data_IF_612775856281
#
_entry.id   IF_612775856281
#
_cell.length_a   1.000
_cell.length_b   1.000
_cell.length_c   1.000
_cell.angle_alpha   90.00
_cell.angle_beta   90.00
_cell.angle_gamma   90.00
#
_symmetry.space_group_name_H-M   'P 1'
#
loop_
_entity.id
_entity.type
_entity.pdbx_description
1 polymer ?
#
# COMPACT_ATOMS: atom_id res chain seq x y z
N UNK A 1 -32.33 14.30 -6.68
CA UNK A 1 -31.54 14.68 -8.21
C UNK A 1 -30.94 16.17 -8.34
N UNK A 2 -31.30 17.13 -7.98
CA UNK A 2 -30.59 18.56 -7.70
C UNK A 2 -29.86 18.43 -6.82
N UNK A 3 -30.20 18.06 -5.21
CA UNK A 3 -29.12 18.31 -4.14
C UNK A 3 -28.14 17.44 -4.30
N UNK A 4 -28.14 16.32 -5.01
CA UNK A 4 -27.40 15.15 -5.06
C UNK A 4 -26.25 16.08 -6.20
N UNK A 5 -26.57 16.63 -7.06
CA UNK A 5 -25.48 17.57 -8.10
C UNK A 5 -24.89 18.66 -7.37
N UNK A 6 -25.42 19.33 -6.48
CA UNK A 6 -24.99 20.54 -5.66
C UNK A 6 -23.96 19.49 -4.42
N UNK A 7 -24.35 18.64 -4.05
CA UNK A 7 -23.15 18.02 -3.46
C UNK A 7 -21.94 17.46 -4.17
N UNK A 8 -21.80 17.13 -5.01
CA UNK A 8 -21.24 17.14 -5.82
C UNK A 8 -20.08 17.75 -6.39
N UNK A 9 -21.07 19.32 -6.87
CA UNK A 9 -20.27 20.38 -7.47
C UNK A 9 -19.50 21.15 -6.16
N UNK A 10 -19.95 21.17 -5.08
CA UNK A 10 -19.40 21.70 -3.86
C UNK A 10 -18.31 20.39 -2.90
N UNK A 11 -18.33 19.09 -3.32
CA UNK A 11 -17.55 18.28 -3.26
C UNK A 11 -16.48 18.19 -4.38
N UNK A 12 -16.12 19.26 -5.62
CA UNK A 12 -15.69 19.24 -6.44
C UNK A 12 -14.30 19.66 -6.05
N UNK A 13 -12.88 19.62 -6.20
CA UNK A 13 -12.11 20.34 -6.01
C UNK A 13 -11.52 20.81 -7.46
N UNK A 14 -11.82 22.33 -7.35
CA UNK A 14 -11.67 23.05 -8.14
C UNK A 14 -10.47 23.71 -8.60
N UNK A 15 -9.52 23.34 -7.78
CA UNK A 15 -8.14 24.07 -7.75
C UNK A 15 -7.07 22.76 -7.69
N UNK A 16 -6.47 22.43 -8.05
CA UNK A 16 -5.30 21.47 -8.19
C UNK A 16 -3.82 21.91 -8.02
N UNK A 17 -3.37 21.74 -6.50
CA UNK A 17 -2.02 22.07 -6.96
C UNK A 17 -0.95 21.49 -7.58
N UNK A 18 -0.36 22.06 -8.46
CA UNK A 18 1.13 20.76 -9.11
C UNK A 18 2.03 21.20 -8.96
N UNK A 19 3.05 20.56 -8.65
CA UNK A 19 4.71 20.64 -8.37
C UNK A 19 5.49 20.31 -10.20
N UNK A 20 6.44 20.16 -9.76
CA UNK A 20 7.43 19.66 -10.83
C UNK A 20 8.66 19.00 -10.03
N UNK A 21 9.27 18.02 -10.58
CA UNK A 21 10.16 17.05 -10.46
C UNK A 21 11.57 18.34 -10.73
N UNK A 22 12.06 18.60 -9.66
CA UNK A 22 13.68 19.08 -9.80
C UNK A 22 14.87 18.26 -9.96
N UNK A 23 14.58 17.22 -8.78
CA UNK A 23 15.99 16.40 -8.79
C UNK A 23 15.18 14.83 -8.35
N UNK A 24 15.92 13.75 -8.72
CA UNK A 24 16.24 12.40 -8.57
C UNK A 24 17.06 11.74 -8.14
N UNK A 25 17.28 11.92 -6.67
CA UNK A 25 18.33 11.19 -6.19
C UNK A 25 18.53 9.31 -5.09
N UNK A 26 18.63 8.17 -6.06
CA UNK A 26 18.28 7.27 -6.01
C UNK A 26 16.61 6.59 -6.03
N UNK A 27 16.18 6.31 -5.14
CA UNK A 27 14.58 6.03 -5.15
C UNK A 27 14.17 7.16 -4.08
N UNK A 28 14.38 8.63 -4.24
CA UNK A 28 13.87 10.04 -3.75
C UNK A 28 13.63 10.69 -4.64
N UNK A 29 12.44 11.75 -4.82
CA UNK A 29 12.51 12.47 -5.63
C UNK A 29 12.13 13.83 -4.86
N UNK A 30 12.94 14.53 -5.84
CA UNK A 30 12.64 16.26 -5.31
C UNK A 30 12.02 16.76 -5.78
N UNK A 31 10.61 17.57 -5.85
CA UNK A 31 9.55 17.89 -6.14
C UNK A 31 9.49 19.28 -5.78
N UNK A 32 9.21 20.52 -6.48
CA UNK A 32 9.21 22.09 -6.01
C UNK A 32 7.04 22.31 -6.32
N UNK A 33 6.88 23.10 -5.67
CA UNK A 33 5.49 23.94 -5.42
C UNK A 33 4.50 22.66 -5.74
N UNK A 34 3.31 23.00 -4.99
CA UNK A 34 2.34 22.19 -4.52
C UNK A 34 2.34 22.39 -3.00
N UNK A 35 1.03 22.00 -2.95
CA UNK A 35 0.15 21.84 -1.67
C UNK A 35 0.22 20.41 -1.34
N UNK A 36 1.22 19.47 -0.11
CA UNK A 36 0.91 18.42 0.35
C UNK A 36 1.43 17.87 1.75
N UNK A 37 0.56 17.42 2.77
CA UNK A 37 0.84 16.81 3.72
C UNK A 37 2.06 15.50 3.72
N UNK A 38 2.68 15.25 4.79
CA UNK A 38 3.94 13.97 4.81
C UNK A 38 2.11 12.64 5.09
N UNK A 39 2.91 11.79 4.22
CA UNK A 39 1.82 10.72 3.87
C UNK A 39 0.72 10.64 3.42
N UNK A 40 0.72 12.33 2.03
CA UNK A 40 -0.65 12.02 0.90
C UNK A 40 0.31 11.73 -0.12
N UNK A 41 -0.80 10.93 -0.71
CA UNK A 41 -0.46 10.33 -2.36
C UNK A 41 -0.18 11.53 -3.55
N UNK A 42 0.90 11.39 -4.08
CA UNK A 42 1.02 12.15 -5.26
C UNK A 42 1.26 11.61 -6.30
N UNK A 43 0.58 11.95 -7.52
CA UNK A 43 0.72 11.75 -9.03
C UNK A 43 1.83 11.52 -9.60
N UNK A 44 2.65 11.15 -9.88
CA UNK A 44 3.55 11.94 -11.51
C UNK A 44 3.46 11.85 -12.35
N UNK A 45 3.62 12.39 -13.39
CA UNK A 45 2.78 12.22 -14.57
C UNK A 45 4.28 12.09 -15.50
N UNK A 46 4.42 10.80 -15.97
CA UNK A 46 5.23 10.84 -17.08
C UNK A 46 5.07 11.04 -18.08
N UNK A 47 5.84 12.25 -18.82
CA UNK A 47 5.31 12.61 -20.00
C UNK A 47 5.31 12.17 -21.50
N UNK A 48 6.05 10.81 -21.76
CA UNK A 48 6.08 10.59 -22.89
C UNK A 48 5.55 9.19 -22.93
N UNK A 49 5.11 8.65 -21.73
CA UNK A 49 4.29 7.46 -21.95
C UNK A 49 2.81 7.63 -21.33
N UNK A 50 2.62 8.99 -20.98
CA UNK A 50 1.61 8.65 -20.68
C UNK A 50 0.72 8.17 -19.51
N UNK A 51 1.96 7.43 -18.86
CA UNK A 51 1.72 6.61 -17.54
C UNK A 51 1.53 7.78 -16.15
N UNK A 52 1.16 7.23 -15.30
CA UNK A 52 1.36 7.89 -13.87
C UNK A 52 1.81 7.08 -13.01
N UNK A 53 2.83 7.42 -12.35
CA UNK A 53 3.28 6.81 -10.91
C UNK A 53 3.04 7.48 -9.55
N UNK A 54 2.40 6.47 -9.50
CA UNK A 54 1.90 7.03 -7.01
C UNK A 54 3.28 7.20 -6.44
N UNK A 55 3.36 7.91 -5.91
CA UNK A 55 4.33 8.40 -4.90
C UNK A 55 3.90 8.76 -3.55
N UNK A 56 4.57 8.59 -2.39
CA UNK A 56 4.39 9.06 -0.65
C UNK A 56 4.84 10.02 -0.66
N UNK A 57 4.61 11.26 0.05
CA UNK A 57 5.78 12.56 0.65
C UNK A 57 5.93 11.75 1.66
N UNK A 58 7.04 11.39 1.74
CA UNK A 58 7.87 11.21 2.81
C UNK A 58 8.74 12.49 3.59
N UNK A 59 8.26 13.44 3.12
CA UNK A 59 9.13 14.55 4.00
C UNK A 59 9.52 15.50 3.17
N UNK A 60 9.97 17.37 3.66
CA UNK A 60 10.58 17.93 3.24
C UNK A 60 11.74 18.50 3.48
N UNK A 61 12.76 18.83 2.21
CA UNK A 61 13.78 19.77 2.16
C UNK A 61 13.95 20.56 1.76
N UNK A 62 14.71 21.67 2.13
CA UNK A 62 14.58 23.12 1.63
C UNK A 62 13.23 23.49 0.82
N UNK A 63 12.57 23.38 1.22
CA UNK A 63 10.96 23.47 0.86
C UNK A 63 10.24 23.12 -0.29
N UNK A 64 10.97 21.61 -0.31
CA UNK A 64 11.13 20.68 -1.50
C UNK A 64 10.36 19.52 -0.65
N UNK A 65 9.22 18.96 -1.33
CA UNK A 65 9.01 17.96 -1.04
C UNK A 65 9.52 16.46 -1.16
N UNK A 66 9.97 15.72 -0.77
CA UNK A 66 10.35 14.34 -0.45
C UNK A 66 8.98 13.45 -0.90
N UNK A 67 9.18 12.50 -2.15
CA UNK A 67 8.71 11.66 -2.83
C UNK A 67 9.49 10.61 -2.50
N UNK A 68 8.23 9.50 -2.32
CA UNK A 68 8.89 8.01 -2.27
C UNK A 68 7.73 7.55 -2.98
N UNK A 69 8.62 7.01 -4.24
CA UNK A 69 7.77 6.29 -5.50
C UNK A 69 7.37 4.48 -5.37
N UNK A 70 6.12 4.18 -5.44
CA UNK A 70 5.29 2.97 -5.14
C UNK A 70 6.16 2.17 -6.16
N UNK A 71 6.18 2.31 -7.47
CA UNK A 71 6.45 1.84 -8.36
C UNK A 71 7.99 2.47 -9.03
N UNK A 72 8.28 1.26 -9.80
CA UNK A 72 9.18 1.19 -11.17
C UNK A 72 9.19 3.24 -11.60
N UNK A 73 10.37 4.01 -11.31
CA UNK A 73 10.80 5.17 -11.88
C UNK A 73 11.24 5.23 -13.48
N UNK A 74 10.96 4.21 -14.21
CA UNK A 74 11.51 4.17 -15.89
C UNK A 74 10.53 4.83 -16.23
N UNK A 75 11.06 5.94 -17.17
CA UNK A 75 10.59 7.62 -17.81
C UNK A 75 10.35 8.59 -17.02
N UNK A 76 10.69 8.51 -15.70
CA UNK A 76 10.37 9.77 -14.99
C UNK A 76 11.61 10.43 -15.27
N UNK A 77 11.43 11.98 -15.24
CA UNK A 77 12.64 12.72 -15.79
C UNK A 77 12.04 13.96 -14.43
N UNK A 78 13.50 15.07 -14.75
CA UNK A 78 13.85 16.48 -14.44
C UNK A 78 12.07 17.31 -14.77
N UNK A 79 11.91 17.97 -14.40
CA UNK A 79 10.48 18.87 -15.25
C UNK A 79 9.34 18.12 -15.26
N UNK A 80 8.76 16.40 -14.89
CA UNK A 80 8.03 16.02 -14.81
C UNK A 80 6.63 16.69 -13.72
N UNK A 81 5.73 16.46 -13.99
CA UNK A 81 4.57 17.30 -13.02
C UNK A 81 4.53 16.34 -11.97
N UNK A 82 4.16 16.85 -11.02
CA UNK A 82 3.64 16.20 -9.61
C UNK A 82 2.29 16.77 -9.08
N UNK A 83 0.82 15.74 -9.35
CA UNK A 83 -0.36 16.58 -8.44
C UNK A 83 -0.31 15.87 -7.40
N UNK A 84 -0.50 16.41 -6.12
CA UNK A 84 -0.68 15.53 -4.63
C UNK A 84 -2.57 15.82 -4.96
N UNK A 85 -2.80 14.26 -4.65
CA UNK A 85 -4.31 13.79 -4.15
C UNK A 85 -5.20 14.69 -3.13
N UNK A 86 -4.59 14.93 -2.18
CA UNK A 86 -4.84 15.99 -0.91
C UNK A 86 -5.14 14.36 -0.13
N UNK A 87 -4.79 13.06 -0.69
CA UNK A 87 -5.66 11.74 0.50
C UNK A 87 -4.49 11.15 0.66
N UNK A 88 -4.31 10.14 1.63
CA UNK A 88 -3.30 9.12 1.75
C UNK A 88 -4.20 7.76 1.14
N UNK A 89 -2.61 6.65 1.50
CA UNK A 89 -3.40 5.36 0.83
C UNK A 89 -4.29 4.68 1.37
N UNK A 90 -5.57 4.53 0.90
CA UNK A 90 -6.18 3.63 1.20
C UNK A 90 -6.88 2.75 0.35
N UNK A 91 -7.36 1.65 1.11
CA UNK A 91 -7.47 0.78 0.24
C UNK A 91 -8.87 0.07 0.50
N UNK A 92 -9.62 -0.11 -0.54
CA UNK A 92 -11.17 -0.74 -0.70
C UNK A 92 -11.06 -2.08 0.05
N UNK A 93 -11.78 -1.94 1.37
CA UNK A 93 -12.12 -3.20 2.26
C UNK A 93 -13.15 -3.77 2.06
N UNK A 94 -13.46 -4.81 1.85
CA UNK A 94 -14.59 -5.77 2.20
C UNK A 94 -14.70 -7.37 2.39
N UNK A 95 -15.86 -8.13 2.31
CA UNK A 95 -16.09 -9.48 1.85
C UNK A 95 -15.43 -10.18 0.60
N UNK A 96 -15.47 -9.32 0.07
CA UNK A 96 -14.98 -9.77 -1.72
C UNK A 96 -13.52 -9.62 -1.28
N UNK A 97 -12.56 -9.80 -0.68
CA UNK A 97 -11.37 -9.81 -0.47
C UNK A 97 -10.71 -11.12 -0.38
N UNK A 98 -12.15 -12.07 0.45
CA UNK A 98 -11.57 -13.23 1.21
C UNK A 98 -11.26 -14.42 -0.46
N UNK A 99 -10.48 -14.61 -0.54
CA UNK A 99 -9.81 -16.02 -1.46
C UNK A 99 -9.25 -14.78 -2.68
N UNK A 100 -8.94 -13.73 -2.33
CA UNK A 100 -8.13 -12.72 -3.84
C UNK A 100 -6.92 -12.54 -3.23
N UNK A 101 -6.38 -12.11 -4.28
CA UNK A 101 -4.72 -11.85 -4.32
C UNK A 101 -4.51 -10.42 -4.37
N UNK A 102 -3.97 -9.03 -3.59
CA UNK A 102 -3.80 -7.62 -3.95
C UNK A 102 -2.60 -7.73 -3.67
N UNK A 103 -2.21 -6.28 -4.56
CA UNK A 103 -0.67 -6.13 -4.32
C UNK A 103 -0.62 -5.12 -3.22
N UNK A 104 0.57 -4.21 -3.11
CA UNK A 104 0.09 -3.20 -1.68
C UNK A 104 -0.31 -2.09 -1.85
N UNK A 105 -1.23 -2.02 -2.91
CA UNK A 105 -1.96 -0.77 -3.59
C UNK A 105 -3.44 -1.23 -3.66
N UNK A 106 -3.96 -2.51 -3.23
CA UNK A 106 -5.06 -2.63 -3.22
C UNK A 106 -5.49 -3.27 -4.69
N UNK A 107 -4.63 -3.36 -5.63
CA UNK A 107 -5.56 -4.02 -7.08
C UNK A 107 -5.10 -5.02 -6.93
N UNK A 108 -6.07 -6.02 -7.58
CA UNK A 108 -6.33 -7.63 -8.04
C UNK A 108 -5.05 -7.99 -8.70
N UNK A 109 -4.29 -8.98 -8.56
CA UNK A 109 -3.42 -9.50 -9.33
C UNK A 109 -3.17 -10.85 -9.00
N UNK A 110 -4.66 -11.33 -8.90
CA UNK A 110 -5.39 -13.11 -8.98
C UNK A 110 -5.50 -13.16 -10.52
N UNK A 111 -5.60 -12.49 -11.70
CA UNK A 111 -6.59 -12.71 -12.81
C UNK A 111 -8.01 -12.71 -12.50
N UNK A 112 -8.90 -12.62 -11.35
CA UNK A 112 -10.07 -13.37 -11.27
C UNK A 112 -11.07 -11.89 -11.67
N UNK A 113 -10.43 -10.04 -12.24
CA UNK A 113 -10.63 -9.27 -12.56
C UNK A 113 -10.70 -8.44 -11.44
N UNK A 114 -11.78 -6.90 -11.79
CA UNK A 114 -11.79 -5.78 -10.72
C UNK A 114 -12.72 -6.40 -9.42
N UNK A 115 -12.55 -5.13 -8.27
CA UNK A 115 -13.32 -5.44 -7.19
C UNK A 115 -14.36 -4.32 -7.29
N UNK A 116 -15.54 -5.12 -6.93
CA UNK A 116 -16.83 -3.83 -6.90
C UNK A 116 -16.70 -3.50 -5.98
N UNK A 117 -17.26 -2.39 -4.94
CA UNK A 117 -18.04 -2.34 -3.82
C UNK A 117 -16.95 -2.00 -2.44
N UNK A 118 -17.27 -2.47 -1.43
CA UNK A 118 -16.55 -1.86 -0.26
C UNK A 118 -16.35 -0.70 0.76
N UNK A 119 -15.76 -0.35 1.36
CA UNK A 119 -15.59 0.66 2.27
C UNK A 119 -13.96 1.08 2.43
N UNK A 120 -13.71 2.32 1.89
CA UNK A 120 -12.16 2.94 2.15
C UNK A 120 -11.86 2.68 3.50
N UNK A 121 -10.51 1.91 3.74
CA UNK A 121 -9.92 1.98 5.01
C UNK A 121 -8.42 3.08 4.22
N UNK A 122 -8.10 3.78 5.30
CA UNK A 122 -6.99 4.36 5.55
C UNK A 122 -5.78 3.44 6.07
N UNK A 123 -4.54 3.29 5.48
CA UNK A 123 -3.85 2.40 6.05
C UNK A 123 -2.94 2.92 6.97
N UNK A 124 -2.53 4.16 7.00
CA UNK A 124 -1.49 4.78 7.99
C UNK A 124 -2.36 5.27 8.97
N UNK A 125 -3.38 4.61 9.61
CA UNK A 125 -4.27 4.53 11.09
C UNK A 125 -3.62 3.86 11.96
N UNK A 126 -2.35 3.78 11.56
CA UNK A 126 -1.57 2.84 12.39
C UNK A 126 -1.56 3.82 14.14
N UNK A 127 -2.89 3.13 14.24
CA UNK A 127 -2.92 3.81 16.34
C UNK A 127 -1.90 2.91 17.05
N UNK A 128 -0.96 3.79 17.46
CA UNK A 128 0.42 2.70 17.86
C UNK A 128 -1.00 2.24 19.57
N UNK A 129 -0.82 0.79 19.54
CA UNK A 129 -2.00 0.47 20.36
C UNK A 129 -0.66 0.24 21.80
N UNK A 130 -1.00 1.10 22.75
CA UNK A 130 0.00 0.71 24.41
C UNK A 130 -0.15 -0.70 24.09
N UNK A 131 0.98 -1.59 24.42
CA UNK A 131 1.04 -2.61 24.55
C UNK A 131 0.25 -3.61 26.41
N UNK A 132 0.21 -2.70 27.06
CA UNK A 132 -0.03 -2.63 28.08
C UNK A 132 -2.13 -2.67 27.97
N UNK A 133 -2.85 -2.19 26.73
CA UNK A 133 -4.17 -1.82 26.35
C UNK A 133 -4.31 -3.32 25.70
N UNK A 134 -3.20 -4.18 25.38
CA UNK A 134 -3.79 -5.46 24.80
C UNK A 134 -4.32 -6.27 25.47
N UNK A 135 -5.92 -6.97 25.27
CA UNK A 135 -6.37 -8.11 25.74
C UNK A 135 -5.40 -9.23 25.61
N UNK A 136 -5.58 -9.87 26.77
CA UNK A 136 -4.49 -11.11 27.18
C UNK A 136 -5.20 -12.70 25.41
N UNK A 137 -4.60 -13.83 25.30
CA UNK A 137 -4.88 -14.22 24.01
C UNK A 137 -5.69 -15.26 25.19
N UNK A 138 -7.02 -15.62 24.75
CA UNK A 138 -7.42 -16.84 25.90
C UNK A 138 -8.30 -17.50 24.97
N UNK A 139 -8.27 -17.33 23.47
CA UNK A 139 -9.45 -18.30 22.62
C UNK A 139 -8.15 -19.28 21.74
N UNK A 140 -8.42 -20.26 21.25
CA UNK A 140 -7.63 -21.08 20.85
C UNK A 140 -8.22 -20.75 19.44
N UNK A 141 -7.12 -20.81 18.70
CA UNK A 141 -7.42 -20.86 16.99
C UNK A 141 -6.57 -22.09 16.71
N UNK A 142 -7.82 -22.91 15.55
CA UNK A 142 -7.59 -23.66 14.26
C UNK A 142 -7.26 -23.49 13.23
N UNK A 143 -6.12 -23.86 12.19
CA UNK A 143 -5.17 -23.44 11.58
C UNK A 143 -6.08 -24.62 10.56
N UNK A 144 -6.54 -26.15 10.30
CA UNK A 144 -6.90 -27.19 9.84
C UNK A 144 -5.50 -28.13 9.40
N UNK A 145 -4.48 -27.55 10.12
CA UNK A 145 -3.16 -28.26 10.20
C UNK A 145 -3.27 -29.06 10.92
N UNK A 146 -3.18 -30.32 11.00
CA UNK A 146 -3.27 -31.56 12.24
C UNK A 146 -2.18 -31.27 13.25
N UNK A 147 -0.88 -31.13 12.82
CA UNK A 147 0.26 -31.11 13.30
C UNK A 147 0.59 -29.61 14.16
N UNK A 148 -0.29 -28.46 13.34
CA UNK A 148 -0.60 -27.74 14.50
C UNK A 148 -1.37 -27.57 15.65
N UNK A 149 -2.04 -27.94 14.92
CA UNK A 149 -4.09 -28.54 16.09
C UNK A 149 -4.07 -29.26 17.02
N UNK A 150 -3.10 -30.00 17.14
CA UNK A 150 -3.02 -31.70 18.03
C UNK A 150 -1.10 -31.23 18.88
N UNK A 151 -0.54 -30.37 18.21
CA UNK A 151 0.68 -30.47 18.85
C UNK A 151 1.17 -28.61 19.59
N UNK A 152 0.78 -27.74 18.82
CA UNK A 152 1.11 -26.21 19.22
C UNK A 152 0.12 -25.87 19.15
N UNK A 153 -0.49 -25.43 20.31
CA UNK A 153 -1.81 -24.54 21.05
C UNK A 153 -1.30 -23.37 20.08
N UNK A 154 -1.93 -22.89 19.42
CA UNK A 154 -2.15 -21.11 18.92
C UNK A 154 -3.34 -20.37 19.13
N UNK A 155 -3.30 -19.27 19.88
CA UNK A 155 -4.52 -17.95 20.01
C UNK A 155 -4.86 -17.64 19.39
N UNK A 156 -6.06 -16.47 18.81
CA UNK A 156 -6.68 -15.57 18.37
C UNK A 156 -5.65 -14.45 18.85
N UNK A 157 -5.15 -13.82 17.46
CA UNK A 157 -4.09 -12.37 17.83
C UNK A 157 -2.88 -12.94 18.08
N UNK A 158 -1.83 -14.23 18.74
CA UNK A 158 -0.94 -14.52 18.50
C UNK A 158 0.09 -14.48 17.20
N UNK A 159 1.06 -13.47 17.96
CA UNK A 159 2.22 -13.98 16.46
C UNK A 159 2.88 -15.12 16.63
N UNK A 160 2.96 -15.45 14.90
CA UNK A 160 3.56 -16.39 14.41
C UNK A 160 4.72 -16.46 13.75
N UNK A 161 5.83 -16.70 13.48
CA UNK A 161 6.85 -16.68 13.12
C UNK A 161 6.94 -18.07 12.48
N UNK A 162 7.26 -18.36 10.82
CA UNK A 162 7.59 -19.29 10.15
C UNK A 162 9.08 -18.84 9.73
N UNK A 163 9.84 -19.48 10.11
CA UNK A 163 11.52 -20.02 10.12
C UNK A 163 11.34 -20.74 8.23
N UNK A 164 11.41 -20.02 7.53
CA UNK A 164 11.26 -20.49 6.02
C UNK A 164 12.25 -21.89 5.41
N UNK A 165 12.96 -21.93 6.15
CA UNK A 165 14.49 -23.06 5.06
C UNK A 165 14.06 -24.63 5.43
N UNK A 166 12.69 -24.50 6.07
CA UNK A 166 11.84 -25.90 6.07
C UNK A 166 10.54 -26.34 5.09
N UNK A 167 10.04 -24.84 4.50
CA UNK A 167 9.10 -25.09 4.05
C UNK A 167 8.87 -24.54 2.58
N UNK A 168 9.03 -25.29 1.82
CA UNK A 168 9.27 -24.85 -0.10
C UNK A 168 7.73 -24.16 -0.37
N UNK A 169 7.84 -22.78 -0.48
CA UNK A 169 6.80 -21.93 -0.63
C UNK A 169 7.33 -21.93 -2.63
N UNK A 170 6.37 -21.96 -3.05
CA UNK A 170 6.38 -21.79 -4.99
C UNK A 170 6.91 -20.29 -5.78
N UNK A 171 7.49 -19.79 -4.28
CA UNK A 171 8.05 -18.68 -4.42
C UNK A 171 9.47 -18.46 -4.18
N UNK A 172 9.91 -19.55 -3.88
CA UNK A 172 11.12 -20.01 -3.45
C UNK A 172 11.85 -21.25 -4.25
N UNK A 173 10.97 -21.65 -5.61
CA UNK A 173 11.55 -22.53 -6.66
C UNK A 173 13.14 -22.54 -7.34
N UNK A 174 13.52 -21.10 -7.10
CA UNK A 174 14.71 -20.63 -7.76
C UNK A 174 15.47 -20.72 -6.97
N UNK A 175 15.37 -20.39 -5.50
CA UNK A 175 16.81 -20.12 -4.37
C UNK A 175 16.69 -21.55 -3.59
N UNK A 176 16.11 -22.60 -3.02
CA UNK A 176 16.07 -22.82 -2.77
C UNK A 176 15.73 -24.76 -2.95
N UNK A 177 16.78 -25.13 -3.95
CA UNK A 177 16.58 -26.64 -4.35
C UNK A 177 17.74 -26.96 -2.79
N UNK A 178 16.65 -27.12 -2.00
CA UNK A 178 17.81 -28.31 -0.89
C UNK A 178 18.12 -29.62 -1.98
N UNK A 179 19.09 -30.17 -1.62
CA UNK A 179 19.66 -31.36 -2.25
C UNK A 179 19.04 -32.29 -1.64
N UNK A 180 17.86 -33.12 -2.29
CA UNK A 180 17.14 -34.04 -2.06
C UNK A 180 18.16 -35.44 -1.81
N UNK A 181 19.10 -35.01 -0.76
CA UNK A 181 20.14 -36.13 0.04
C UNK A 181 19.69 -36.33 1.34
N UNK A 182 19.52 -37.34 1.25
CA UNK A 182 19.41 -39.05 2.18
C UNK A 182 18.35 -38.86 3.32
#
# INVERSE_FOLDING_TARGET
>A
MFEDKIQQVRKAETISYTGKIENIVGMSIEASGGRAAVGDICQIYNGESGGQVLAEVVGFKNDRMLLMPYSDMSGISSGNFVRNTGRRLSLMMGAFLKGRVINALGQPIDGKGPFHGGTSFCVERNQYINPMSRPPIRERMEFGVKAIDSMLTIGKGQRIGCLLYTSPSPRDEEVSRMPSSA
#
